data_IF_541506270596
#
_entry.id   IF_541506270596
#
_cell.length_a   1.000
_cell.length_b   1.000
_cell.length_c   1.000
_cell.angle_alpha   90.00
_cell.angle_beta   90.00
_cell.angle_gamma   90.00
#
_symmetry.space_group_name_H-M   'P 1'
#
loop_
_entity.id
_entity.type
_entity.pdbx_description
1 polymer ?
#
# COMPACT_ATOMS: atom_id res chain seq x y z
N UNK A 1 0.58 7.03 12.27
CA UNK A 1 -0.80 8.13 13.29
C UNK A 1 -0.78 7.43 14.90
N UNK A 2 -0.95 8.02 15.61
CA UNK A 2 -1.24 7.20 16.60
C UNK A 2 -1.77 8.12 18.01
N UNK A 3 -2.99 7.06 18.36
CA UNK A 3 -3.74 7.20 19.45
C UNK A 3 -3.80 6.51 20.91
N UNK A 4 -4.24 6.65 21.79
CA UNK A 4 -4.26 5.66 22.44
C UNK A 4 -5.28 4.79 22.40
N UNK A 5 -5.90 4.60 21.10
CA UNK A 5 -6.63 3.47 20.93
C UNK A 5 -5.56 2.59 19.85
N UNK A 6 -4.72 2.88 19.52
CA UNK A 6 -3.91 1.99 18.74
C UNK A 6 -3.06 2.98 17.40
N UNK A 7 -2.46 2.16 16.25
CA UNK A 7 -1.54 2.96 15.37
C UNK A 7 -1.92 2.44 14.10
N UNK A 8 -2.25 3.04 13.29
CA UNK A 8 -2.22 3.23 11.54
C UNK A 8 -0.85 3.77 11.02
N UNK A 9 -0.20 3.50 9.80
CA UNK A 9 0.54 3.77 8.56
C UNK A 9 -0.07 4.47 7.72
N UNK A 10 0.01 5.67 7.27
CA UNK A 10 -0.79 5.98 6.09
C UNK A 10 -0.15 7.11 5.12
N UNK A 11 0.00 6.71 3.76
CA UNK A 11 0.57 8.15 2.90
C UNK A 11 -0.18 9.22 3.47
N UNK A 12 0.98 10.45 3.47
CA UNK A 12 0.72 11.56 3.66
C UNK A 12 0.42 12.35 2.86
N UNK A 13 -0.64 13.56 2.29
CA UNK A 13 0.01 14.54 1.14
C UNK A 13 -0.12 16.01 2.18
N UNK A 14 0.97 16.74 2.18
CA UNK A 14 0.74 17.84 2.77
C UNK A 14 -0.08 18.88 2.54
N UNK A 15 -0.63 20.11 2.44
CA UNK A 15 -1.18 21.16 1.96
C UNK A 15 -2.01 21.81 3.06
N UNK A 16 -2.51 22.78 2.58
CA UNK A 16 -3.14 23.93 3.16
C UNK A 16 -4.67 23.97 2.96
N UNK A 17 -5.08 22.45 2.83
CA UNK A 17 -6.71 22.34 2.57
C UNK A 17 -7.12 21.80 3.81
N UNK A 18 -6.89 21.97 5.27
CA UNK A 18 -7.60 21.42 6.23
C UNK A 18 -6.53 22.52 7.27
N UNK A 19 -7.26 22.59 8.53
CA UNK A 19 -6.89 23.94 9.61
C UNK A 19 -5.63 23.20 10.35
N UNK A 20 -4.68 24.18 10.54
CA UNK A 20 -3.20 23.68 11.05
C UNK A 20 -3.86 22.87 12.30
N UNK A 21 -3.17 21.66 13.13
CA UNK A 21 -3.52 20.77 14.22
C UNK A 21 -4.35 20.04 14.32
N UNK A 22 -5.24 19.68 12.55
CA UNK A 22 -6.02 18.78 12.32
C UNK A 22 -5.49 17.98 11.26
N UNK A 23 -5.94 16.72 10.72
CA UNK A 23 -5.71 15.74 9.76
C UNK A 23 -6.83 15.04 9.22
N UNK A 24 -6.79 14.82 7.96
CA UNK A 24 -8.18 14.28 7.47
C UNK A 24 -7.84 12.41 7.06
N UNK A 25 -8.10 11.57 7.20
CA UNK A 25 -7.72 10.33 6.82
C UNK A 25 -9.16 9.57 6.54
N UNK A 26 -9.27 9.19 5.04
CA UNK A 26 -10.65 8.42 4.60
C UNK A 26 -10.60 7.00 5.12
N UNK A 27 -11.55 6.38 5.31
CA UNK A 27 -12.23 5.30 5.79
C UNK A 27 -11.96 3.57 5.78
N UNK A 28 -11.63 4.33 3.73
CA UNK A 28 -11.86 2.74 3.02
C UNK A 28 -10.96 2.12 2.91
N UNK A 29 -10.06 1.60 3.99
CA UNK A 29 -9.41 0.32 3.76
C UNK A 29 -9.62 -0.42 4.98
N UNK A 30 -9.58 -1.56 4.73
CA UNK A 30 -9.83 -2.57 5.65
C UNK A 30 -8.56 -3.79 5.97
N UNK A 31 -8.54 -5.14 6.59
CA UNK A 31 -7.69 -6.00 7.07
C UNK A 31 -7.56 -7.10 5.02
N UNK A 32 -8.47 -6.64 4.16
CA UNK A 32 -8.69 -7.41 2.84
C UNK A 32 -7.90 -6.63 2.41
N UNK A 33 -7.75 -5.03 2.46
CA UNK A 33 -7.05 -4.63 1.23
C UNK A 33 -5.95 -3.34 1.40
N UNK A 34 -5.55 -3.60 2.78
CA UNK A 34 -4.25 -3.01 3.26
C UNK A 34 -3.71 -3.89 4.75
N UNK A 35 -2.47 -3.55 4.91
CA UNK A 35 -2.11 -3.95 6.31
C UNK A 35 -2.31 -3.18 7.49
N UNK A 36 -1.74 -1.57 7.48
CA UNK A 36 -1.66 -1.19 9.11
C UNK A 36 -2.60 -0.12 8.72
N UNK A 37 -3.12 0.06 7.42
CA UNK A 37 -3.99 1.33 6.51
C UNK A 37 -4.91 1.71 7.47
N UNK A 38 -5.82 0.68 8.40
CA UNK A 38 -7.07 1.16 8.78
C UNK A 38 -7.14 2.31 9.99
N UNK A 39 -7.65 3.15 9.51
CA UNK A 39 -7.60 4.44 10.22
C UNK A 39 -8.74 4.09 11.52
N UNK A 40 -9.77 3.04 11.19
CA UNK A 40 -10.62 3.20 12.43
C UNK A 40 -9.60 2.16 13.43
N UNK A 41 -8.57 1.92 13.34
CA UNK A 41 -8.08 1.38 14.38
C UNK A 41 -7.23 2.66 15.66
N UNK A 42 -7.32 3.85 14.87
CA UNK A 42 -7.09 4.88 15.99
C UNK A 42 -7.71 5.78 16.57
N UNK A 43 -9.12 5.30 15.82
CA UNK A 43 -10.64 6.43 16.12
C UNK A 43 -10.90 5.88 18.15
N UNK A 44 -11.40 6.77 18.43
CA UNK A 44 -12.34 6.54 19.88
C UNK A 44 -13.63 5.98 19.17
N UNK A 45 -13.68 4.77 20.48
CA UNK A 45 -14.17 4.10 20.31
C UNK A 45 -15.91 4.64 21.25
N UNK A 46 -15.95 5.96 21.62
CA UNK A 46 -17.05 5.78 22.58
C UNK A 46 -18.36 6.39 21.70
N UNK A 47 -19.56 5.92 21.90
CA UNK A 47 -20.51 5.97 21.38
C UNK A 47 -21.74 7.03 21.78
N UNK A 48 -22.97 7.60 21.27
CA UNK A 48 -23.78 8.30 22.25
C UNK A 48 -24.57 7.27 22.77
N UNK A 49 -25.03 7.75 23.83
CA UNK A 49 -25.52 6.70 25.18
C UNK A 49 -27.16 6.28 24.53
N UNK A 50 -27.47 7.56 23.90
CA UNK A 50 -29.40 6.93 23.59
C UNK A 50 -29.22 6.39 21.89
N UNK A 51 -28.34 6.81 21.46
CA UNK A 51 -28.37 6.76 19.74
C UNK A 51 -27.46 5.43 19.14
N UNK A 52 -26.79 5.46 20.13
CA UNK A 52 -24.90 4.51 19.61
C UNK A 52 -24.73 4.18 18.72
N UNK A 53 -24.45 5.93 17.94
CA UNK A 53 -23.60 6.65 17.13
C UNK A 53 -22.60 6.90 17.66
N UNK A 54 -21.26 6.34 16.78
CA UNK A 54 -20.26 6.29 16.89
C UNK A 54 -19.51 8.25 16.89
N UNK A 55 -18.49 8.34 17.72
CA UNK A 55 -17.78 9.46 17.14
C UNK A 55 -16.43 9.22 17.11
N UNK A 56 -16.35 9.55 15.48
CA UNK A 56 -15.20 9.56 14.59
C UNK A 56 -14.87 10.79 14.30
N UNK A 57 -15.31 11.87 14.76
CA UNK A 57 -14.49 13.10 14.53
C UNK A 57 -14.04 13.99 15.21
N UNK A 58 -13.60 13.00 16.72
CA UNK A 58 -12.99 13.95 17.88
C UNK A 58 -12.24 12.82 18.39
N UNK A 59 -10.73 12.56 17.74
CA UNK A 59 -9.80 11.54 18.34
C UNK A 59 -8.47 12.28 18.36
N UNK A 60 -7.69 12.95 19.50
CA UNK A 60 -6.70 13.00 19.60
C UNK A 60 -5.48 12.29 19.03
N UNK A 61 -4.39 12.83 18.24
CA UNK A 61 -3.60 11.80 17.36
C UNK A 61 -2.83 12.42 17.37
N UNK A 62 -1.03 11.69 17.36
CA UNK A 62 0.05 12.19 16.98
C UNK A 62 0.63 11.40 15.43
N UNK A 63 1.47 12.16 14.76
CA UNK A 63 1.99 11.82 13.27
C UNK A 63 3.57 11.55 13.86
N UNK A 64 4.13 11.30 13.02
CA UNK A 64 5.16 10.60 13.29
C UNK A 64 5.81 10.23 11.85
N UNK A 65 6.60 10.67 11.14
CA UNK A 65 7.42 9.80 10.12
C UNK A 65 7.90 8.33 10.24
N UNK A 66 7.28 7.71 9.19
CA UNK A 66 7.70 6.05 9.01
C UNK A 66 8.84 5.57 8.43
N UNK A 67 9.76 5.43 8.87
CA UNK A 67 11.15 5.48 7.94
C UNK A 67 10.95 3.73 7.42
N UNK A 68 11.37 3.68 5.77
CA UNK A 68 11.20 2.69 5.13
C UNK A 68 12.58 3.46 3.88
N UNK A 69 12.95 2.16 3.42
CA UNK A 69 14.08 2.02 2.53
C UNK A 69 13.36 2.61 1.16
N UNK A 70 12.25 2.06 0.69
CA UNK A 70 11.30 2.19 -0.18
C UNK A 70 10.14 2.39 -0.15
N UNK A 71 9.44 2.81 -1.47
CA UNK A 71 7.80 2.95 -1.35
C UNK A 71 7.72 2.52 -3.32
N UNK A 72 6.86 2.06 -3.64
CA UNK A 72 6.65 1.91 -4.83
C UNK A 72 5.33 0.99 -5.35
N UNK A 73 4.78 1.11 -6.45
CA UNK A 73 3.46 0.68 -6.93
C UNK A 73 4.05 -0.52 -8.07
N UNK A 74 3.02 -1.55 -7.42
CA UNK A 74 3.21 -2.59 -8.53
C UNK A 74 1.48 -2.85 -9.06
N UNK A 75 1.57 -3.32 -10.60
CA UNK A 75 0.52 -3.78 -11.10
C UNK A 75 0.49 -4.86 -11.35
N UNK A 76 -0.20 -5.69 -10.93
CA UNK A 76 -0.53 -7.23 -11.47
C UNK A 76 -1.82 -7.10 -11.90
N UNK A 77 -1.68 -7.81 -13.43
CA UNK A 77 -3.71 -8.36 -13.95
C UNK A 77 -4.18 -9.08 -13.21
N UNK A 78 -5.55 -8.73 -13.01
CA UNK A 78 -6.48 -9.34 -12.87
C UNK A 78 -6.26 -10.94 -12.67
N UNK A 79 -6.62 -11.89 -11.69
CA UNK A 79 -6.33 -12.63 -11.64
C UNK A 79 -4.76 -13.90 -11.33
N UNK A 80 -4.02 -13.07 -11.71
CA UNK A 80 -2.90 -13.12 -10.95
C UNK A 80 -2.35 -12.92 -9.50
N UNK A 81 -3.63 -11.98 -8.99
CA UNK A 81 -3.03 -11.50 -7.66
C UNK A 81 -2.50 -12.18 -6.27
N UNK A 82 -2.66 -13.68 -6.78
CA UNK A 82 -2.77 -14.73 -6.04
C UNK A 82 -1.42 -15.04 -5.78
N UNK A 83 -0.50 -15.41 -6.40
CA UNK A 83 0.87 -15.47 -7.44
C UNK A 83 1.55 -14.44 -5.64
N UNK A 84 1.31 -13.51 -6.47
CA UNK A 84 2.59 -12.22 -5.48
C UNK A 84 1.72 -12.12 -4.33
N UNK A 85 0.14 -12.29 -3.71
CA UNK A 85 -0.32 -11.92 -2.97
C UNK A 85 0.93 -12.61 -1.37
N UNK A 86 1.08 -13.81 -1.11
CA UNK A 86 2.49 -13.86 -0.44
C UNK A 86 3.06 -13.08 0.39
N UNK A 87 4.00 -12.82 -0.84
CA UNK A 87 4.95 -12.03 -0.63
C UNK A 87 4.62 -10.63 -0.56
N UNK A 88 3.50 -9.98 -1.46
CA UNK A 88 3.15 -8.69 -0.55
C UNK A 88 2.64 -8.59 0.66
N UNK A 89 2.17 -9.36 1.30
CA UNK A 89 1.71 -9.33 2.81
C UNK A 89 3.07 -9.76 3.44
N UNK A 90 4.08 -9.88 3.19
CA UNK A 90 6.15 -9.72 4.22
C UNK A 90 6.12 -8.01 3.81
N UNK A 91 6.02 -7.59 3.12
CA UNK A 91 5.91 -6.41 3.07
C UNK A 91 5.79 -5.54 4.64
N UNK A 92 6.73 -4.84 4.88
CA UNK A 92 6.16 -3.52 5.92
C UNK A 92 4.77 -2.87 5.62
N UNK A 93 4.47 -2.56 4.62
CA UNK A 93 3.24 -2.03 4.72
C UNK A 93 2.99 -2.50 3.11
N UNK A 94 1.73 -2.31 2.91
CA UNK A 94 0.90 -2.50 1.69
C UNK A 94 -0.67 -2.16 1.89
N UNK A 95 -1.31 -1.64 0.56
CA UNK A 95 -2.61 -1.64 0.27
C UNK A 95 -2.31 -1.86 -1.09
N UNK A 96 -3.91 -2.22 -1.12
CA UNK A 96 -4.64 -3.03 -2.25
C UNK A 96 -5.93 -2.34 -3.19
N UNK A 97 -6.02 -1.42 -4.36
CA UNK A 97 -7.02 -0.81 -5.14
C UNK A 97 -7.32 -1.41 -5.99
N UNK A 98 -8.46 -2.12 -6.66
CA UNK A 98 -8.71 -2.62 -8.05
C UNK A 98 -8.83 -1.76 -9.02
N UNK A 99 -8.44 -2.57 -9.69
CA UNK A 99 -8.66 -1.45 -11.12
C UNK A 99 -9.06 -2.33 -12.37
N UNK A 100 -9.71 -1.91 -13.91
CA UNK A 100 -10.69 -2.17 -14.38
C UNK A 100 -9.85 -3.37 -15.18
N UNK A 101 -8.67 -3.50 -15.38
CA UNK A 101 -8.10 -4.67 -15.94
C UNK A 101 -6.63 -5.23 -15.05
N UNK A 102 -6.44 -4.85 -13.92
CA UNK A 102 -5.96 -4.89 -12.81
C UNK A 102 -6.00 -4.63 -11.35
N UNK A 103 -5.32 -5.26 -10.31
CA UNK A 103 -5.03 -4.62 -8.67
C UNK A 103 -3.54 -4.00 -8.81
N UNK A 104 -4.28 -2.80 -8.37
CA UNK A 104 -2.96 -1.71 -8.03
C UNK A 104 -2.40 -2.12 -6.39
N UNK A 105 -1.20 -2.75 -5.61
CA UNK A 105 -0.47 -2.85 -4.80
C UNK A 105 0.70 -1.32 -4.88
N UNK A 106 0.03 -0.42 -3.44
CA UNK A 106 1.25 0.09 -3.05
C UNK A 106 1.81 -0.19 -1.82
N UNK A 107 3.58 0.02 -1.93
CA UNK A 107 4.39 -1.18 -1.06
C UNK A 107 5.41 -0.20 -0.80
N UNK A 108 5.40 -0.74 0.34
CA UNK A 108 6.61 0.30 1.54
C UNK A 108 7.43 -0.79 1.84
N UNK A 109 8.77 -1.17 2.08
CA UNK A 109 9.53 -2.10 3.06
C UNK A 109 10.75 -1.11 3.25
N UNK A 110 11.07 -1.92 4.12
CA UNK A 110 12.58 -1.52 4.54
C UNK A 110 13.85 -2.53 4.52
N UNK A 111 13.84 -3.66 4.03
CA UNK A 111 14.59 -4.38 3.22
C UNK A 111 14.79 -4.03 1.61
N UNK A 112 16.35 -4.35 1.17
CA UNK A 112 16.88 -3.45 0.27
C UNK A 112 15.77 -3.96 -0.96
N UNK A 113 15.09 -2.27 -1.39
CA UNK A 113 14.35 -3.21 -3.07
C UNK A 113 14.77 -4.40 -3.90
N UNK A 114 16.28 -4.53 -4.13
CA UNK A 114 16.60 -5.59 -4.90
C UNK A 114 16.00 -6.72 -4.25
N UNK A 115 16.32 -7.22 -2.78
CA UNK A 115 15.25 -8.13 -2.16
C UNK A 115 14.25 -8.78 -2.78
N UNK A 116 13.17 -7.47 -2.70
CA UNK A 116 11.74 -7.56 -3.25
C UNK A 116 11.45 -7.86 -4.83
N UNK A 117 12.33 -7.37 -5.39
CA UNK A 117 12.41 -7.61 -6.91
C UNK A 117 12.77 -8.97 -7.71
N UNK A 118 14.09 -9.66 -6.50
CA UNK A 118 14.13 -11.08 -6.56
C UNK A 118 13.39 -11.54 -6.16
N UNK A 119 12.78 -11.75 -5.69
CA UNK A 119 11.44 -12.37 -5.07
C UNK A 119 10.47 -12.45 -5.98
N UNK A 120 9.54 -11.52 -6.34
CA UNK A 120 8.91 -11.49 -7.07
C UNK A 120 9.37 -12.08 -8.61
N UNK A 121 10.47 -11.48 -8.78
CA UNK A 121 11.22 -12.65 -9.91
C UNK A 121 11.28 -14.62 -10.12
N UNK A 122 10.72 -14.28 -8.66
CA UNK A 122 10.94 -15.99 -8.57
C UNK A 122 9.69 -17.01 -8.29
N UNK A 123 9.04 -15.42 -7.91
CA UNK A 123 7.25 -16.06 -7.86
C UNK A 123 6.28 -16.26 -9.35
N UNK A 124 7.48 -15.29 -10.40
CA UNK A 124 6.94 -15.18 -11.55
C UNK A 124 7.78 -16.05 -12.30
N UNK A 125 7.77 -18.06 -11.68
CA UNK A 125 9.34 -18.37 -12.77
C UNK A 125 8.41 -18.89 -14.32
N UNK A 126 9.13 -18.23 -15.21
CA UNK A 126 8.55 -18.03 -16.33
C UNK A 126 9.27 -18.78 -17.08
N UNK A 127 9.37 -19.95 -17.69
CA UNK A 127 10.14 -20.36 -18.62
C UNK A 127 10.22 -19.57 -20.32
N UNK A 128 11.77 -19.07 -20.49
CA UNK A 128 12.15 -18.19 -20.93
C UNK A 128 11.18 -17.87 -22.87
N UNK A 129 10.24 -18.20 -22.90
CA UNK A 129 9.57 -17.99 -24.40
C UNK A 129 8.73 -17.19 -24.46
N UNK A 130 7.60 -17.14 -23.47
CA UNK A 130 6.11 -16.67 -23.95
C UNK A 130 6.34 -14.99 -23.09
N UNK A 131 7.16 -14.75 -21.79
CA UNK A 131 7.06 -13.50 -21.35
C UNK A 131 8.51 -12.59 -21.16
N UNK A 132 8.23 -11.18 -21.50
CA UNK A 132 9.15 -10.33 -21.63
C UNK A 132 9.26 -9.31 -20.82
N UNK A 133 10.38 -8.91 -19.58
CA UNK A 133 10.36 -8.13 -18.61
C UNK A 133 11.21 -6.73 -19.62
N UNK A 134 10.33 -5.93 -19.37
CA UNK A 134 10.93 -4.40 -19.69
C UNK A 134 11.43 -3.61 -17.90
N UNK A 135 12.31 -3.52 -18.10
CA UNK A 135 13.00 -2.46 -16.59
C UNK A 135 13.66 -1.72 -16.84
N UNK A 136 13.12 -0.16 -16.69
CA UNK A 136 13.49 1.12 -16.42
C UNK A 136 13.88 1.33 -15.39
N UNK A 137 15.39 1.68 -15.26
CA UNK A 137 15.39 2.57 -14.38
C UNK A 137 16.46 3.66 -14.36
N UNK A 138 15.68 5.03 -13.09
CA UNK A 138 16.62 6.14 -13.35
C UNK A 138 17.09 6.57 -11.74
N UNK A 139 17.79 6.46 -11.70
CA UNK A 139 19.28 6.60 -10.70
C UNK A 139 19.40 7.89 -10.00
N UNK A 140 19.07 8.82 -11.06
CA UNK A 140 18.76 9.89 -10.34
C UNK A 140 17.16 10.35 -10.01
N UNK A 141 16.33 10.03 -10.48
CA UNK A 141 14.71 10.32 -9.70
C UNK A 141 15.03 9.32 -9.01
N UNK A 142 15.55 7.80 -8.38
CA UNK A 142 15.58 6.90 -7.48
C UNK A 142 14.40 6.27 -7.99
N UNK A 143 14.32 6.10 -9.06
CA UNK A 143 12.80 5.31 -9.73
C UNK A 143 13.19 3.92 -10.65
N UNK A 144 12.33 2.91 -10.44
CA UNK A 144 12.28 1.86 -10.73
C UNK A 144 11.08 1.43 -11.45
N UNK A 145 11.00 1.08 -12.59
CA UNK A 145 9.75 0.82 -13.40
C UNK A 145 9.90 -0.32 -14.14
N UNK A 146 9.12 -2.12 -13.71
CA UNK A 146 9.39 -3.59 -13.82
C UNK A 146 7.98 -3.14 -14.57
N UNK A 147 8.32 -3.91 -15.71
CA UNK A 147 7.07 -4.46 -16.54
C UNK A 147 7.15 -5.55 -17.26
N UNK A 148 6.16 -6.76 -17.18
CA UNK A 148 6.48 -7.95 -17.38
C UNK A 148 5.08 -8.09 -18.34
N UNK A 149 5.41 -8.76 -19.68
CA UNK A 149 4.31 -9.22 -20.75
C UNK A 149 4.40 -10.26 -20.88
N UNK A 150 3.67 -11.27 -21.61
CA UNK A 150 3.26 -12.35 -22.18
C UNK A 150 2.56 -12.31 -23.18
N UNK A 151 3.10 -12.72 -24.43
CA UNK A 151 2.71 -12.73 -26.25
C UNK A 151 2.27 -11.59 -25.71
N UNK A 152 2.97 -10.34 -25.56
CA UNK A 152 2.54 -9.30 -26.30
C UNK A 152 1.73 -8.38 -24.96
N UNK A 153 0.91 -8.94 -23.98
CA UNK A 153 0.06 -8.76 -23.15
C UNK A 153 0.53 -8.32 -21.84
N UNK A 154 0.56 -6.82 -21.07
CA UNK A 154 1.20 -7.22 -19.75
C UNK A 154 0.52 -7.58 -18.86
N UNK A 155 1.00 -8.10 -17.88
CA UNK A 155 0.83 -9.26 -16.68
C UNK A 155 1.13 -8.29 -15.93
N UNK A 156 2.34 -7.60 -15.17
CA UNK A 156 2.20 -7.21 -14.34
C UNK A 156 3.11 -5.82 -14.49
#
# INVERSE_FOLDING_TARGET
>A
VRSKWGLCVLRAQIGDNIRRGQIFAPIHWNDQVASDARIGKVVNPVVDAISGEPEFKHTPVTIQPFYIQWQGVLYVRQGFEHIVQPTIQKTVWWTKVMQTKAVRFELADRQKFSTTTEQLKRLLPFTDEDFEWLNLEDQSAQISHSVVLKNGVLIA
#
